data_IF_830281845199
#
_entry.id   IF_830281845199
#
_cell.length_a   1.000
_cell.length_b   1.000
_cell.length_c   1.000
_cell.angle_alpha   90.00
_cell.angle_beta   90.00
_cell.angle_gamma   90.00
#
_symmetry.space_group_name_H-M   'P 1'
#
loop_
_entity.id
_entity.type
_entity.pdbx_description
1 polymer ?
#
# COMPACT_ATOMS: atom_id res chain seq x y z
N UNK A 1 -5.78 19.05 1.65
CA UNK A 1 -5.38 18.20 0.44
C UNK A 1 -4.57 17.06 0.64
N UNK A 2 -5.39 15.76 0.71
CA UNK A 2 -4.51 14.26 0.63
C UNK A 2 -3.95 14.49 -0.97
N UNK A 3 -2.41 14.48 -0.90
CA UNK A 3 -1.96 13.76 -2.19
C UNK A 3 -2.31 12.84 -2.86
N UNK A 4 -2.58 13.52 -4.74
CA UNK A 4 -3.46 12.31 -5.04
C UNK A 4 -2.18 10.82 -5.19
N UNK A 5 -1.48 10.71 -4.97
CA UNK A 5 -0.54 9.89 -4.95
C UNK A 5 0.36 9.56 -3.86
N UNK A 6 1.00 8.49 -3.56
CA UNK A 6 1.93 8.15 -2.34
C UNK A 6 2.74 6.80 -3.33
N UNK A 7 3.96 7.33 -3.12
CA UNK A 7 5.02 6.29 -3.92
C UNK A 7 5.54 5.45 -2.51
N UNK A 8 5.51 3.90 -2.38
CA UNK A 8 6.07 3.50 -1.69
C UNK A 8 7.16 2.27 -2.28
N UNK A 9 8.04 1.75 -1.21
CA UNK A 9 9.08 0.58 -1.69
C UNK A 9 9.36 0.25 -0.49
N UNK A 10 10.10 -0.96 -0.59
CA UNK A 10 10.81 -1.64 0.44
C UNK A 10 11.97 -1.56 0.49
N UNK A 11 12.47 -0.72 -0.57
CA UNK A 11 13.81 -0.17 -0.87
C UNK A 11 14.40 1.18 -0.71
N UNK A 12 15.22 1.42 1.08
CA UNK A 12 15.11 2.62 1.14
C UNK A 12 16.23 3.10 0.09
N UNK A 13 16.96 2.89 -1.10
CA UNK A 13 17.60 3.80 -1.09
C UNK A 13 16.92 4.30 -2.63
N UNK A 14 15.88 3.70 -3.01
CA UNK A 14 14.76 4.24 -4.42
C UNK A 14 14.05 5.41 -3.36
N UNK A 15 13.63 5.46 -2.18
CA UNK A 15 12.86 5.92 -1.85
C UNK A 15 13.64 7.73 -1.68
N UNK A 16 15.22 7.15 -1.08
CA UNK A 16 16.54 8.67 -1.64
C UNK A 16 16.89 8.90 -2.34
N UNK A 17 16.39 7.99 -3.68
CA UNK A 17 16.77 8.45 -4.92
C UNK A 17 15.84 9.38 -5.27
N UNK A 18 14.56 8.86 -5.18
CA UNK A 18 13.27 9.73 -5.66
C UNK A 18 13.09 10.92 -4.53
N UNK A 19 13.47 11.38 -3.57
CA UNK A 19 13.88 12.50 -2.76
C UNK A 19 14.30 13.66 -3.56
N UNK A 20 16.18 12.77 -4.22
CA UNK A 20 17.51 13.27 -4.39
C UNK A 20 16.77 13.87 -6.14
N UNK A 21 15.68 13.45 -6.79
CA UNK A 21 15.14 14.31 -8.22
C UNK A 21 14.11 15.33 -7.62
N UNK A 22 13.25 15.63 -6.74
CA UNK A 22 13.14 16.91 -6.37
C UNK A 22 11.60 16.61 -6.42
N UNK A 23 10.98 15.33 -6.31
CA UNK A 23 9.64 14.83 -6.59
C UNK A 23 8.68 15.44 -5.21
N UNK A 24 7.08 15.75 -5.97
CA UNK A 24 6.36 16.64 -4.66
C UNK A 24 5.45 15.68 -3.91
N UNK A 25 5.57 14.05 -4.83
CA UNK A 25 4.26 13.29 -3.66
C UNK A 25 5.49 12.73 -2.58
N UNK A 26 4.42 12.60 -1.58
CA UNK A 26 4.81 11.99 -0.16
C UNK A 26 5.44 10.24 -0.13
N UNK A 27 6.41 10.00 0.03
CA UNK A 27 7.26 8.78 0.23
C UNK A 27 6.33 7.94 1.20
N UNK A 28 6.40 6.41 0.99
CA UNK A 28 6.29 5.77 1.76
C UNK A 28 7.46 4.77 1.87
N UNK A 29 8.09 4.26 3.13
CA UNK A 29 8.84 3.10 3.41
C UNK A 29 8.34 1.71 3.68
N UNK A 30 8.08 1.00 3.44
CA UNK A 30 7.38 -0.60 4.06
C UNK A 30 8.62 -1.37 4.59
N UNK A 31 8.23 -1.23 5.81
CA UNK A 31 8.62 -1.83 7.05
C UNK A 31 8.16 -3.28 7.16
N UNK A 32 9.64 -4.16 6.90
CA UNK A 32 9.06 -5.89 7.13
C UNK A 32 9.24 -5.75 8.88
N UNK A 33 8.71 -7.07 9.09
CA UNK A 33 8.31 -7.47 10.59
C UNK A 33 10.08 -7.53 11.55
N UNK A 34 9.86 -7.24 12.41
CA UNK A 34 11.21 -7.14 13.16
C UNK A 34 12.30 -6.12 12.90
N UNK A 35 11.86 -5.21 11.89
CA UNK A 35 12.98 -3.73 11.71
C UNK A 35 12.35 -3.28 12.93
N UNK A 36 13.15 -1.89 13.15
CA UNK A 36 12.87 -0.58 13.79
C UNK A 36 12.18 0.11 12.73
N UNK A 37 11.25 0.82 13.01
CA UNK A 37 10.29 1.50 11.92
C UNK A 37 10.64 2.41 11.65
N UNK A 38 11.21 3.61 12.66
CA UNK A 38 11.91 5.01 12.62
C UNK A 38 13.42 4.75 12.31
N UNK A 39 14.23 3.91 12.80
CA UNK A 39 15.56 3.56 11.55
C UNK A 39 15.56 3.31 10.37
N UNK A 40 14.23 2.25 9.74
CA UNK A 40 14.36 1.87 8.80
C UNK A 40 13.50 2.76 8.05
N UNK A 41 12.64 3.90 8.52
CA UNK A 41 11.67 4.66 7.81
C UNK A 41 12.06 6.23 8.18
N UNK A 42 13.20 6.36 8.11
CA UNK A 42 13.97 7.38 8.49
C UNK A 42 14.07 8.43 6.96
N UNK A 43 14.22 7.95 6.18
CA UNK A 43 14.16 8.56 5.05
C UNK A 43 12.78 8.80 4.54
N UNK A 44 11.13 8.40 4.82
CA UNK A 44 9.89 8.40 4.12
C UNK A 44 9.12 9.15 5.42
N UNK A 45 8.14 9.76 4.64
CA UNK A 45 7.61 10.85 5.40
C UNK A 45 6.76 9.88 5.87
N UNK A 46 6.09 8.76 5.44
CA UNK A 46 4.84 7.66 5.73
C UNK A 46 5.74 6.17 6.08
N UNK A 47 5.46 5.80 7.42
CA UNK A 47 5.53 4.43 7.72
C UNK A 47 4.81 3.84 7.39
N UNK A 48 4.53 2.42 6.55
CA UNK A 48 3.73 1.20 6.42
C UNK A 48 4.40 0.13 6.64
N UNK A 49 3.68 0.07 7.97
CA UNK A 49 4.30 -1.41 8.74
C UNK A 49 3.45 -2.63 7.81
N UNK A 50 4.27 -3.31 7.98
CA UNK A 50 4.07 -4.92 7.49
C UNK A 50 3.98 -5.50 8.54
N UNK A 51 2.57 -5.98 9.19
CA UNK A 51 2.23 -6.66 9.87
C UNK A 51 2.07 -8.18 10.04
N UNK A 52 1.70 -8.79 8.46
CA UNK A 52 1.15 -9.78 8.70
C UNK A 52 1.96 -11.10 9.15
N UNK A 53 1.77 -11.95 9.62
CA UNK A 53 2.08 -13.04 10.28
C UNK A 53 2.62 -12.77 11.79
N UNK A 54 2.78 -11.40 12.37
CA UNK A 54 2.97 -11.17 13.68
C UNK A 54 1.78 -11.65 14.70
N UNK A 55 2.00 -12.34 15.76
CA UNK A 55 0.61 -12.49 16.61
C UNK A 55 0.69 -10.90 17.79
N UNK A 56 -0.45 -10.51 17.26
CA UNK A 56 -0.67 -9.64 17.77
C UNK A 56 0.03 -7.97 17.53
N UNK A 57 -0.20 -7.97 16.55
CA UNK A 57 0.52 -6.87 15.78
C UNK A 57 -0.04 -5.76 16.38
N UNK A 58 -1.20 -5.01 16.56
CA UNK A 58 -1.81 -4.03 17.56
C UNK A 58 -1.15 -3.97 18.47
N UNK A 59 -0.46 -4.55 19.27
CA UNK A 59 0.65 -3.90 20.04
C UNK A 59 1.79 -3.32 19.97
N UNK A 60 2.14 -3.20 18.84
CA UNK A 60 2.94 -1.84 17.84
C UNK A 60 2.52 -1.17 18.18
N UNK A 61 1.18 -0.54 18.51
CA UNK A 61 0.82 0.47 18.17
C UNK A 61 0.27 1.12 19.88
N UNK A 62 1.47 1.42 20.24
CA UNK A 62 1.12 2.16 21.72
C UNK A 62 1.31 3.65 21.80
N UNK A 63 1.07 4.06 22.73
CA UNK A 63 1.37 5.63 23.11
C UNK A 63 2.82 6.23 23.02
N UNK A 64 3.49 5.16 23.20
CA UNK A 64 4.99 5.43 23.09
C UNK A 64 5.74 5.67 21.61
N UNK A 65 4.73 4.48 20.55
CA UNK A 65 4.55 4.87 19.27
C UNK A 65 4.24 5.70 18.76
N UNK A 66 3.24 6.47 18.75
CA UNK A 66 2.56 7.45 18.37
C UNK A 66 2.87 8.49 18.66
N UNK A 67 3.78 8.76 20.06
CA UNK A 67 4.37 10.02 20.30
C UNK A 67 5.93 9.90 19.63
N UNK A 68 6.55 9.49 19.56
CA UNK A 68 7.29 9.01 18.29
C UNK A 68 7.32 9.38 16.97
N UNK A 69 6.00 9.05 16.74
CA UNK A 69 5.37 9.62 15.28
C UNK A 69 5.37 10.58 14.84
N UNK A 70 4.59 11.75 16.47
CA UNK A 70 4.35 13.15 16.12
C UNK A 70 6.15 13.59 16.31
N UNK A 71 6.58 13.19 16.64
CA UNK A 71 8.23 13.90 17.44
C UNK A 71 8.70 13.95 16.27
N UNK A 72 8.57 12.90 15.17
CA UNK A 72 9.16 12.40 13.80
C UNK A 72 8.58 12.83 12.96
N UNK A 73 7.54 13.45 13.11
CA UNK A 73 6.08 13.94 11.88
C UNK A 73 6.02 13.10 10.65
N UNK A 74 5.84 11.25 11.73
CA UNK A 74 5.50 10.36 10.46
C UNK A 74 4.37 10.33 10.58
N UNK A 75 3.90 9.51 9.55
CA UNK A 75 2.39 8.91 9.04
C UNK A 75 2.33 7.32 9.19
N UNK A 76 1.56 6.69 9.26
CA UNK A 76 1.68 5.20 9.61
C UNK A 76 0.01 5.15 8.55
N UNK A 77 0.44 3.92 7.91
CA UNK A 77 0.22 3.17 7.57
C UNK A 77 0.00 1.76 7.21
N UNK A 78 -0.93 1.36 7.50
CA UNK A 78 -0.82 -0.53 7.86
C UNK A 78 -0.98 -1.70 6.95
N UNK A 79 -0.43 -2.15 6.21
CA UNK A 79 -0.40 -3.55 5.99
C UNK A 79 -0.04 -4.82 6.29
N UNK A 80 -1.17 -5.48 5.82
CA UNK A 80 -2.47 -5.54 5.32
C UNK A 80 -3.27 -5.96 6.32
N UNK A 81 -4.31 -6.08 7.06
CA UNK A 81 -5.27 -6.09 7.71
C UNK A 81 -6.97 -6.58 7.57
N UNK A 82 -7.22 -7.75 7.23
CA UNK A 82 -8.50 -8.14 7.37
C UNK A 82 -9.33 -9.07 8.49
N UNK A 83 -8.61 -8.76 9.77
CA UNK A 83 -9.48 -8.94 11.20
C UNK A 83 -10.71 -8.20 11.10
N UNK A 84 -11.55 -7.98 11.16
CA UNK A 84 -13.03 -7.46 11.40
C UNK A 84 -12.79 -7.10 12.47
N UNK A 85 -12.22 -7.71 14.01
CA UNK A 85 -12.62 -7.15 15.25
C UNK A 85 -11.00 -6.29 15.23
N UNK A 86 -10.15 -6.64 14.95
CA UNK A 86 -8.97 -5.57 15.02
C UNK A 86 -9.34 -4.05 14.46
N UNK A 87 -9.93 -4.53 13.29
CA UNK A 87 -10.20 -3.14 12.35
C UNK A 87 -11.11 -2.41 12.56
N UNK A 88 -11.99 -2.27 13.95
CA UNK A 88 -12.98 -1.73 14.93
C UNK A 88 -11.88 -1.40 15.39
N UNK A 89 -10.63 -1.64 15.87
CA UNK A 89 -10.38 -0.84 16.76
C UNK A 89 -9.23 0.25 16.42
N UNK A 90 -8.44 -0.33 15.40
CA UNK A 90 -7.60 0.59 14.50
C UNK A 90 -7.91 2.00 14.13
N UNK A 91 -9.91 1.96 13.37
CA UNK A 91 -10.13 2.72 12.96
C UNK A 91 -10.19 4.05 13.60
N UNK A 92 -9.91 3.90 15.06
CA UNK A 92 -10.22 5.10 16.30
C UNK A 92 -8.20 5.68 16.56
N UNK A 93 -7.49 4.79 16.10
CA UNK A 93 -6.25 5.17 16.06
C UNK A 93 -5.25 6.42 15.05
N UNK A 94 -4.56 7.15 15.24
CA UNK A 94 -4.00 8.33 14.39
C UNK A 94 -3.24 7.51 13.31
N UNK A 95 -4.15 6.73 12.56
CA UNK A 95 -3.31 6.31 11.36
C UNK A 95 -3.78 6.42 10.06
N UNK A 96 -2.88 6.86 8.82
CA UNK A 96 -3.57 7.82 7.53
C UNK A 96 -4.38 6.93 7.09
N UNK A 97 -3.62 5.50 6.66
CA UNK A 97 -4.73 4.52 6.34
C UNK A 97 -4.32 3.28 6.69
N UNK A 98 -5.17 2.53 6.36
CA UNK A 98 -5.51 0.76 6.47
C UNK A 98 -5.37 0.30 5.03
N UNK A 99 -4.49 -0.28 4.68
CA UNK A 99 -4.51 -1.60 3.28
C UNK A 99 -5.08 -2.82 3.66
N UNK A 100 -6.07 -3.05 2.54
CA UNK A 100 -7.14 -3.83 2.88
C UNK A 100 -7.02 -5.09 1.84
N UNK A 101 -6.75 -6.04 1.45
CA UNK A 101 -7.80 -7.30 0.68
C UNK A 101 -9.44 -6.81 0.39
N UNK A 102 -10.10 -6.66 2.01
CA UNK A 102 -11.23 -6.88 2.21
C UNK A 102 -11.99 -5.09 1.93
N UNK A 103 -11.94 -4.41 2.07
CA UNK A 103 -11.64 -2.79 2.38
C UNK A 103 -13.63 -2.76 2.89
N UNK A 104 -14.29 -3.75 2.55
CA UNK A 104 -15.59 -3.19 2.73
C UNK A 104 -16.08 -3.66 4.12
N UNK A 105 -15.63 -4.27 5.07
CA UNK A 105 -15.16 -5.01 6.40
C UNK A 105 -14.77 -3.21 7.07
N UNK A 106 -14.46 -2.42 6.69
CA UNK A 106 -13.98 -0.91 7.46
C UNK A 106 -14.81 -0.37 6.87
N UNK A 107 -15.33 0.09 5.57
CA UNK A 107 -15.78 1.05 4.78
C UNK A 107 -16.22 0.39 4.14
N UNK A 108 -18.12 0.06 4.10
CA UNK A 108 -19.54 -0.58 3.41
C UNK A 108 -19.43 0.36 2.00
N UNK A 109 -18.99 -1.20 1.31
CA UNK A 109 -19.37 -0.22 -0.52
C UNK A 109 -20.99 0.77 -0.60
N UNK A 110 -20.05 1.58 -1.25
CA UNK A 110 -21.63 2.40 -2.03
C UNK A 110 -21.79 3.70 -0.68
N UNK A 111 -20.96 3.50 0.81
CA UNK A 111 -21.21 5.08 1.60
C UNK A 111 -20.28 5.83 1.24
N UNK A 112 -20.88 6.88 0.99
CA UNK A 112 -20.37 7.89 0.28
C UNK A 112 -19.63 8.57 1.37
N UNK A 113 -20.15 8.41 2.75
CA UNK A 113 -19.92 9.41 4.01
C UNK A 113 -19.80 8.63 5.12
N UNK A 114 -18.34 7.99 5.24
CA UNK A 114 -18.19 7.81 6.23
C UNK A 114 -17.36 8.50 6.94
N UNK A 115 -17.70 9.19 8.50
CA UNK A 115 -16.98 9.80 8.95
C UNK A 115 -15.69 9.38 10.11
N UNK A 116 -15.19 8.16 8.71
CA UNK A 116 -14.21 7.57 9.25
C UNK A 116 -12.73 8.27 9.25
N UNK A 117 -12.18 8.51 10.49
CA UNK A 117 -10.64 9.26 9.82
C UNK A 117 -9.25 8.45 9.34
N UNK A 118 -9.49 7.55 9.32
CA UNK A 118 -8.55 6.32 8.83
C UNK A 118 -9.29 5.87 7.21
N UNK A 119 -8.48 6.54 5.95
CA UNK A 119 -8.14 6.41 4.92
C UNK A 119 -8.06 4.56 4.86
N UNK A 120 -9.12 3.98 4.01
CA UNK A 120 -9.11 2.73 3.40
C UNK A 120 -8.92 2.70 2.03
N UNK A 121 -7.85 1.58 2.13
CA UNK A 121 -6.83 1.72 0.45
C UNK A 121 -7.01 0.11 0.36
N UNK A 122 -8.12 -0.01 -1.11
CA UNK A 122 -8.21 -0.90 -1.48
C UNK A 122 -6.70 -1.90 -2.36
N UNK A 123 -6.29 -2.52 -1.52
CA UNK A 123 -4.93 -3.40 -2.16
C UNK A 123 -5.16 -3.92 -3.45
N UNK A 124 -4.42 -3.60 -4.60
CA UNK A 124 -4.69 -3.60 -5.72
C UNK A 124 -5.73 -4.05 -6.19
N UNK A 125 -6.62 -2.87 -5.62
CA UNK A 125 -7.69 -2.76 -6.20
C UNK A 125 -8.86 -3.64 -5.44
N UNK A 126 -10.13 -3.69 -6.14
CA UNK A 126 -11.16 -4.53 -5.28
C UNK A 126 -10.79 -6.18 -5.80
N UNK A 127 -9.68 -6.84 -5.01
CA UNK A 127 -9.19 -7.81 -5.72
C UNK A 127 -10.30 -9.28 -5.37
N UNK A 128 -10.85 -8.87 -4.50
CA UNK A 128 -11.63 -9.86 -4.62
C UNK A 128 -12.89 -10.48 -5.65
N UNK A 129 -13.30 -9.35 -6.55
CA UNK A 129 -14.33 -9.19 -7.17
C UNK A 129 -14.02 -8.69 -8.56
N UNK A 130 -12.70 -8.69 -9.08
CA UNK A 130 -12.04 -8.16 -10.27
C UNK A 130 -10.72 -8.95 -10.25
N UNK A 131 -10.01 -8.71 -11.00
CA UNK A 131 -8.34 -9.17 -11.32
C UNK A 131 -7.92 -8.09 -10.24
N UNK A 132 -6.46 -8.36 -9.62
CA UNK A 132 -5.37 -7.46 -9.07
C UNK A 132 -5.04 -6.69 -9.79
N UNK A 133 -4.55 -5.44 -9.39
CA UNK A 133 -3.26 -4.76 -10.37
C UNK A 133 -4.38 -4.48 -11.87
N UNK A 134 -5.82 -4.22 -11.72
CA UNK A 134 -6.18 -3.98 -13.06
C UNK A 134 -6.93 -2.71 -13.16
N UNK A 135 -7.28 -2.02 -13.92
CA UNK A 135 -8.04 -1.22 -14.92
C UNK A 135 -9.43 -1.42 -14.16
N UNK A 136 -9.64 -2.78 -14.28
CA UNK A 136 -11.14 -3.44 -13.71
C UNK A 136 -11.17 -3.57 -12.26
N UNK A 137 -10.15 -4.20 -11.47
CA UNK A 137 -10.70 -3.81 -10.13
C UNK A 137 -10.37 -2.25 -9.51
N UNK A 138 -9.62 -1.66 -10.36
CA UNK A 138 -9.35 -0.29 -9.62
C UNK A 138 -10.39 0.86 -10.16
N UNK A 139 -11.30 0.59 -11.17
CA UNK A 139 -12.80 1.09 -11.43
C UNK A 139 -13.60 0.87 -10.42
N UNK A 140 -13.81 -0.20 -9.97
CA UNK A 140 -14.81 -1.13 -9.40
C UNK A 140 -14.58 -0.30 -7.56
N UNK A 141 -13.38 -0.77 -7.40
CA UNK A 141 -13.11 0.23 -6.21
C UNK A 141 -13.88 1.90 -6.21
N UNK A 142 -13.45 2.56 -7.16
CA UNK A 142 -14.08 3.78 -6.78
C UNK A 142 -15.30 4.26 -7.27
N UNK A 143 -16.51 3.05 -8.36
CA UNK A 143 -17.45 3.10 -8.58
C UNK A 143 -17.98 2.12 -6.86
N UNK A 144 -17.32 1.44 -6.24
CA UNK A 144 -18.04 1.03 -5.10
C UNK A 144 -18.18 2.28 -3.98
N UNK A 145 -17.12 3.40 -4.18
CA UNK A 145 -17.05 4.09 -3.21
C UNK A 145 -16.26 4.53 -2.60
N UNK A 146 -14.82 3.64 -2.61
CA UNK A 146 -13.51 3.85 -2.24
C UNK A 146 -12.77 4.61 -3.11
N UNK A 147 -11.74 5.32 -1.99
CA UNK A 147 -11.27 6.94 -2.58
C UNK A 147 -9.64 6.62 -2.88
N UNK A 148 -9.37 5.19 -2.25
CA UNK A 148 -8.04 5.10 -2.39
C UNK A 148 -7.43 3.59 -3.02
N UNK A 149 -6.62 3.59 -3.96
CA UNK A 149 -6.42 2.11 -4.41
C UNK A 149 -4.79 1.80 -4.29
N UNK A 150 -4.24 1.45 -3.78
CA UNK A 150 -2.75 0.98 -4.04
C UNK A 150 -2.59 -0.05 -5.32
N UNK A 151 -1.60 -0.27 -5.61
CA UNK A 151 -1.00 -0.94 -7.08
C UNK A 151 0.62 -1.16 -7.15
N UNK A 152 0.55 -1.96 -7.71
CA UNK A 152 2.46 -2.48 -7.74
C UNK A 152 2.46 -2.32 -8.58
N UNK A 153 4.62 -1.74 -9.12
CA UNK A 153 4.50 -1.34 -10.27
C UNK A 153 6.12 -2.25 -10.54
N UNK A 154 6.56 -2.49 -11.75
CA UNK A 154 7.85 -3.59 -12.00
C UNK A 154 7.88 -2.77 -13.39
N UNK A 155 9.52 -2.97 -13.47
CA UNK A 155 10.04 -2.03 -14.55
C UNK A 155 10.19 -3.61 -15.53
N UNK A 156 9.90 -3.73 -16.93
CA UNK A 156 10.39 -4.67 -17.80
C UNK A 156 12.25 -4.29 -18.36
N UNK A 157 12.30 -5.15 -19.20
CA UNK A 157 13.70 -5.29 -19.96
C UNK A 157 13.92 -3.87 -20.55
N UNK A 158 12.70 -3.65 -21.47
CA UNK A 158 12.85 -2.17 -22.00
C UNK A 158 12.48 -1.04 -21.52
N UNK A 159 12.44 -1.31 -20.08
CA UNK A 159 12.68 -0.41 -18.91
C UNK A 159 11.02 0.70 -18.91
N UNK A 160 10.19 -0.31 -19.45
CA UNK A 160 8.49 0.39 -19.54
C UNK A 160 8.19 -0.23 -17.94
N UNK A 161 7.04 0.82 -17.60
CA UNK A 161 6.06 0.46 -16.10
C UNK A 161 5.66 -0.18 -16.65
N UNK A 162 5.14 -1.38 -15.98
CA UNK A 162 3.97 -2.37 -15.85
C UNK A 162 3.58 -2.48 -14.43
N UNK A 163 2.22 -2.80 -14.51
CA UNK A 163 1.51 -2.72 -13.31
C UNK A 163 1.21 -4.23 -12.65
N UNK A 164 1.91 -4.96 -11.72
CA UNK A 164 2.11 -6.46 -11.34
C UNK A 164 2.63 -6.48 -10.34
N UNK A 165 1.91 -7.52 -9.03
CA UNK A 165 2.86 -7.42 -7.89
C UNK A 165 4.42 -8.51 -8.37
N UNK A 166 3.80 -9.97 -8.98
CA UNK A 166 4.90 -10.99 -8.75
C UNK A 166 6.17 -10.48 -9.81
N UNK A 167 7.48 -10.78 -9.17
CA UNK A 167 8.50 -10.73 -10.68
C UNK A 167 8.64 -11.43 -11.45
N UNK A 168 7.59 -12.51 -11.51
CA UNK A 168 7.17 -13.48 -12.79
C UNK A 168 5.88 -13.16 -13.14
N UNK A 169 5.38 -13.68 -14.32
CA UNK A 169 4.29 -13.57 -15.34
C UNK A 169 2.94 -14.72 -15.11
N UNK A 170 4.51 -15.48 -14.43
CA UNK A 170 3.14 -17.04 -13.86
C UNK A 170 2.18 -17.37 -13.04
N UNK A 171 2.06 -16.34 -11.96
CA UNK A 171 0.32 -16.51 -11.23
C UNK A 171 -0.64 -15.73 -11.42
N UNK A 172 -0.09 -14.63 -12.93
CA UNK A 172 -1.29 -13.41 -13.18
C UNK A 172 -1.97 -13.35 -14.62
N UNK A 173 -0.98 -14.29 -15.72
CA UNK A 173 -0.64 -14.67 -16.61
C UNK A 173 -0.55 -15.75 -17.13
N UNK A 174 -1.32 -15.87 -18.62
CA UNK A 174 -1.02 -17.15 -19.33
C UNK A 174 0.35 -17.28 -20.29
N UNK A 175 1.03 -16.54 -19.40
CA UNK A 175 2.62 -16.89 -19.97
C UNK A 175 3.75 -16.79 -18.79
N UNK A 176 5.24 -17.67 -19.10
CA UNK A 176 5.98 -17.34 -17.60
C UNK A 176 7.05 -16.88 -18.07
N UNK A 177 7.90 -16.34 -17.28
CA UNK A 177 9.40 -15.50 -16.98
C UNK A 177 9.53 -14.31 -16.14
N UNK A 178 10.20 -14.03 -16.12
CA UNK A 178 10.21 -12.89 -15.42
C UNK A 178 10.76 -11.35 -16.14
N UNK A 179 9.71 -10.36 -15.23
CA UNK A 179 9.26 -9.26 -15.88
C UNK A 179 10.40 -8.21 -16.12
N UNK A 180 11.45 -8.24 -15.99
CA UNK A 180 12.79 -7.74 -16.15
C UNK A 180 13.60 -8.19 -16.79
N UNK A 181 13.29 -9.53 -17.84
CA UNK A 181 13.62 -10.10 -18.74
C UNK A 181 12.92 -10.25 -20.61
N UNK A 182 11.60 -9.78 -20.70
CA UNK A 182 10.88 -9.57 -21.04
C UNK A 182 10.70 -8.06 -21.42
N UNK A 183 10.99 -7.77 -22.69
CA UNK A 183 10.07 -6.56 -23.57
C UNK A 183 8.50 -6.18 -23.17
N UNK A 184 8.28 -4.78 -22.81
CA UNK A 184 6.91 -4.34 -23.01
C UNK A 184 5.81 -5.02 -24.18
N UNK A 185 6.19 -4.70 -25.31
CA UNK A 185 5.48 -5.03 -26.79
C UNK A 185 5.75 -7.13 -26.39
N UNK A 186 6.19 -7.40 -25.35
CA UNK A 186 5.86 -9.18 -25.96
C UNK A 186 4.66 -9.38 -24.28
N UNK A 187 4.13 -8.56 -24.09
CA UNK A 187 3.39 -8.80 -22.62
C UNK A 187 1.75 -7.95 -23.60
N UNK A 188 2.01 -7.18 -24.56
CA UNK A 188 0.45 -6.87 -25.44
C UNK A 188 0.14 -7.88 -26.44
N UNK A 189 0.01 -8.85 -26.48
CA UNK A 189 -0.75 -10.15 -27.11
C UNK A 189 -1.68 -10.86 -25.87
#
# INVERSE_FOLDING_TARGET
>A
NYPKIIIGSFNVQLIKDLKAIGHSFPSSILIPPGFDPFKFGESAEIIHLCWENIKEPEKLLDDEFFAKCKQKNKKIVLWHEENPKRMKKLRNLPLLGICSNQPELVNPMFKKNSNWPVKVVCHRGLNRYAPENSIASTLLAFGCGFSHVEIDVRETKDKELVVIHDKTLNRTSNTSGEIYKVNFSSLKS
#
